data_IF_228148096434
#
_entry.id   IF_228148096434
#
_cell.length_a   1.000
_cell.length_b   1.000
_cell.length_c   1.000
_cell.angle_alpha   90.00
_cell.angle_beta   90.00
_cell.angle_gamma   90.00
#
_symmetry.space_group_name_H-M   'P 1'
#
loop_
_entity.id
_entity.type
_entity.pdbx_description
1 polymer ?
#
# COMPACT_ATOMS: atom_id res chain seq x y z
N UNK A 1 16.27 24.43 13.69
CA UNK A 1 15.12 23.64 12.76
C UNK A 1 14.21 24.39 11.65
N UNK A 2 14.12 25.40 12.03
CA UNK A 2 13.20 26.81 11.14
C UNK A 2 13.71 27.20 10.00
N UNK A 3 15.68 27.50 10.03
CA UNK A 3 16.00 27.35 9.13
C UNK A 3 16.40 26.51 8.35
N UNK A 4 16.45 25.44 8.40
CA UNK A 4 16.50 23.97 7.73
C UNK A 4 14.97 23.79 6.88
N UNK A 5 14.13 24.13 7.66
CA UNK A 5 13.06 23.75 7.09
C UNK A 5 12.56 24.61 6.17
N UNK A 6 13.55 26.22 6.44
CA UNK A 6 13.21 26.67 5.11
C UNK A 6 13.57 26.77 3.51
N UNK A 7 14.99 26.27 4.26
CA UNK A 7 15.93 26.01 3.40
C UNK A 7 15.33 25.15 2.52
N UNK A 8 14.82 23.46 3.03
CA UNK A 8 13.90 22.70 2.58
C UNK A 8 12.57 23.12 1.51
N UNK A 9 12.07 23.56 2.32
CA UNK A 9 10.97 24.64 1.22
C UNK A 9 11.28 24.66 -0.20
N UNK A 10 12.33 25.23 -0.20
CA UNK A 10 13.11 26.27 -1.42
C UNK A 10 13.03 25.10 -2.21
N UNK A 11 14.03 24.02 -1.99
CA UNK A 11 14.17 22.87 -2.57
C UNK A 11 13.84 21.58 -2.97
N UNK A 12 12.95 21.30 -2.13
CA UNK A 12 11.68 20.03 -2.17
C UNK A 12 10.12 20.66 -2.22
N UNK A 13 9.31 20.52 -3.26
CA UNK A 13 7.78 20.62 -3.57
C UNK A 13 7.12 19.82 -2.20
N UNK A 14 6.68 20.43 -1.63
CA UNK A 14 6.17 20.13 -0.59
C UNK A 14 4.82 20.28 -0.72
N UNK A 15 3.68 19.15 -0.66
CA UNK A 15 2.58 19.27 -0.96
C UNK A 15 1.78 19.98 0.72
N UNK A 16 0.15 20.40 0.63
CA UNK A 16 -0.26 21.08 1.71
C UNK A 16 -1.10 19.64 3.08
N UNK A 17 -1.58 18.59 2.00
CA UNK A 17 -1.96 17.55 2.85
C UNK A 17 -1.08 16.35 2.74
N UNK A 18 -1.22 15.05 3.69
CA UNK A 18 -0.89 13.96 3.83
C UNK A 18 -1.78 12.89 3.89
N UNK A 19 -2.09 11.96 3.22
CA UNK A 19 -2.45 10.84 2.99
C UNK A 19 -1.72 9.44 2.74
N UNK A 20 -2.22 8.51 2.62
CA UNK A 20 -1.82 7.09 2.71
C UNK A 20 -1.04 6.86 1.46
N UNK A 21 -0.35 6.25 0.97
CA UNK A 21 0.62 6.25 0.01
C UNK A 21 1.75 7.56 -0.31
N UNK A 22 1.31 8.30 0.34
CA UNK A 22 2.29 9.57 0.57
C UNK A 22 3.61 9.07 0.83
N UNK A 23 4.96 10.00 0.23
CA UNK A 23 6.26 9.99 0.52
C UNK A 23 6.19 11.60 1.57
N UNK A 24 6.75 11.19 2.58
CA UNK A 24 7.03 12.39 3.75
C UNK A 24 8.29 12.05 4.05
N UNK A 25 8.62 13.64 4.17
CA UNK A 25 10.27 13.75 4.79
C UNK A 25 10.53 14.06 6.74
N UNK A 26 11.02 13.29 7.29
CA UNK A 26 10.99 13.71 8.85
C UNK A 26 12.11 13.91 8.84
N UNK A 27 11.85 15.33 9.68
CA UNK A 27 13.15 15.92 10.44
C UNK A 27 13.11 15.99 11.78
N UNK A 28 14.59 15.42 12.42
CA UNK A 28 14.46 15.47 13.88
C UNK A 28 15.79 16.18 14.23
N UNK A 29 15.77 16.82 15.69
CA UNK A 29 17.11 17.46 15.51
C UNK A 29 17.54 16.34 17.10
N UNK A 30 17.18 15.43 17.46
CA UNK A 30 17.74 14.99 18.95
C UNK A 30 17.12 13.71 18.76
N UNK A 31 17.81 12.43 17.99
CA UNK A 31 19.07 12.30 17.58
C UNK A 31 18.58 13.06 16.15
N UNK A 32 19.92 13.73 15.06
CA UNK A 32 19.43 14.59 14.24
C UNK A 32 19.32 13.33 12.98
N UNK A 33 17.94 13.43 12.70
CA UNK A 33 17.34 12.58 11.66
C UNK A 33 16.72 13.23 10.42
N UNK A 34 17.02 12.76 9.19
CA UNK A 34 16.60 13.59 7.74
C UNK A 34 16.20 12.28 7.00
N UNK A 35 15.02 11.46 6.94
CA UNK A 35 14.28 10.68 6.26
C UNK A 35 13.12 10.71 5.68
N UNK A 36 13.20 10.32 4.66
CA UNK A 36 12.13 9.58 3.69
C UNK A 36 11.69 8.47 4.04
N UNK A 37 10.05 8.89 4.15
CA UNK A 37 9.31 7.48 4.45
C UNK A 37 7.77 7.38 4.11
N UNK A 38 7.44 6.21 3.56
CA UNK A 38 5.73 6.10 2.93
C UNK A 38 5.38 5.96 3.93
N UNK A 39 4.38 6.91 4.00
CA UNK A 39 2.62 6.52 5.16
C UNK A 39 2.37 5.42 4.28
N UNK A 40 2.13 4.24 5.26
CA UNK A 40 0.80 3.11 5.14
C UNK A 40 -0.03 2.95 5.78
N UNK A 41 -0.63 3.63 7.13
CA UNK A 41 -1.99 3.93 7.69
C UNK A 41 -1.96 5.09 8.26
N UNK A 42 -2.85 5.74 8.34
CA UNK A 42 -3.66 7.11 8.83
C UNK A 42 -4.28 6.80 10.05
N UNK A 43 -4.85 6.90 11.42
CA UNK A 43 -5.78 6.60 12.10
C UNK A 43 -5.69 7.23 13.50
N UNK A 44 -7.17 7.77 13.62
CA UNK A 44 -7.10 8.86 14.78
C UNK A 44 -7.45 8.33 16.20
N UNK A 45 -6.54 8.66 17.16
CA UNK A 45 -6.54 8.02 18.39
C UNK A 45 -7.78 8.90 19.01
N UNK A 46 -9.13 7.92 19.24
CA UNK A 46 -10.27 8.17 19.81
C UNK A 46 -10.51 8.02 21.29
N UNK A 47 -8.73 7.87 21.88
CA UNK A 47 -9.21 7.83 23.25
C UNK A 47 -8.87 9.12 24.12
N UNK A 48 -8.27 10.10 22.93
CA UNK A 48 -7.46 11.28 23.64
C UNK A 48 -8.93 12.03 23.00
N UNK A 49 -9.10 13.49 23.61
CA UNK A 49 -10.28 14.52 23.39
C UNK A 49 -9.59 15.24 22.33
N UNK A 50 -8.10 15.76 22.43
CA UNK A 50 -7.47 16.60 21.05
C UNK A 50 -7.49 15.31 19.93
N UNK A 51 -7.37 16.30 19.63
CA UNK A 51 -6.85 15.61 17.52
C UNK A 51 -5.54 14.97 17.70
N UNK A 52 -5.32 13.73 18.17
CA UNK A 52 -4.04 12.70 18.08
C UNK A 52 -4.18 11.57 16.69
N UNK A 53 -3.14 10.87 16.15
CA UNK A 53 -3.06 10.56 14.99
C UNK A 53 -2.30 9.45 15.04
N UNK A 54 -2.48 8.25 14.73
CA UNK A 54 -1.23 7.07 14.72
C UNK A 54 -1.21 7.07 13.65
N UNK A 55 0.51 7.00 12.55
CA UNK A 55 1.00 7.22 11.68
C UNK A 55 1.65 5.91 11.47
N UNK A 56 1.93 4.81 10.29
CA UNK A 56 2.58 3.94 10.09
C UNK A 56 3.31 4.49 9.08
N UNK A 57 4.15 4.53 9.07
CA UNK A 57 5.78 4.78 8.15
C UNK A 57 6.23 3.57 7.62
N UNK A 58 6.94 3.36 6.58
CA UNK A 58 7.85 2.79 5.78
C UNK A 58 9.51 3.33 5.70
N UNK A 59 10.83 3.49 6.40
CA UNK A 59 11.71 4.17 5.80
C UNK A 59 12.51 4.24 4.48
N UNK A 60 12.54 4.71 3.28
CA UNK A 60 13.21 4.06 2.04
C UNK A 60 14.73 4.72 2.13
N UNK A 61 15.33 5.79 1.73
CA UNK A 61 16.74 6.52 1.74
C UNK A 61 17.11 7.52 2.11
N UNK A 62 18.10 8.41 2.64
CA UNK A 62 18.93 9.29 2.87
C UNK A 62 19.75 9.83 2.01
N UNK A 63 19.85 11.29 1.71
CA UNK A 63 18.67 11.89 0.50
C UNK A 63 18.19 10.69 -0.54
N UNK A 64 16.56 11.01 -0.87
CA UNK A 64 16.55 10.57 -1.87
C UNK A 64 17.19 10.95 -3.22
N UNK A 65 17.35 9.99 -3.94
CA UNK A 65 18.46 10.06 -5.34
C UNK A 65 18.00 9.62 -6.37
N UNK A 66 17.04 10.68 -7.22
CA UNK A 66 16.89 10.46 -8.74
C UNK A 66 17.66 10.06 -9.64
N UNK A 67 17.50 8.33 -9.74
CA UNK A 67 18.67 7.63 -10.79
C UNK A 67 17.82 6.67 -11.81
N UNK A 68 18.47 6.90 -13.20
CA UNK A 68 17.61 6.37 -14.36
C UNK A 68 18.63 5.19 -14.70
N UNK A 69 18.23 3.87 -14.35
CA UNK A 69 18.90 2.71 -15.17
C UNK A 69 18.52 1.93 -16.04
N UNK A 70 19.14 1.61 -17.00
CA UNK A 70 18.82 1.09 -17.97
C UNK A 70 19.01 -0.52 -18.03
N UNK A 71 17.98 -1.65 -17.45
CA UNK A 71 18.30 -3.22 -17.28
C UNK A 71 17.09 -3.51 -18.13
N UNK A 72 17.47 -5.08 -18.25
CA UNK A 72 16.68 -6.10 -19.26
C UNK A 72 15.69 -6.59 -18.00
N UNK A 73 15.06 -6.76 -18.77
CA UNK A 73 14.07 -8.13 -17.99
C UNK A 73 14.27 -8.67 -17.25
N UNK A 74 15.17 -9.36 -17.16
CA UNK A 74 15.70 -10.35 -15.77
C UNK A 74 16.07 -9.63 -14.94
N UNK A 75 16.96 -8.34 -15.36
CA UNK A 75 17.94 -7.96 -13.72
C UNK A 75 16.28 -7.10 -13.18
N UNK A 76 15.24 -6.78 -13.87
CA UNK A 76 15.04 -5.73 -12.91
C UNK A 76 13.45 -6.19 -12.39
N UNK A 77 14.09 -7.77 -12.79
CA UNK A 77 12.57 -8.44 -12.08
C UNK A 77 13.33 -9.27 -10.87
N UNK A 78 14.62 -9.51 -10.77
CA UNK A 78 15.55 -10.30 -9.90
C UNK A 78 15.78 -11.60 -10.11
N UNK A 79 15.77 -11.66 -11.63
CA UNK A 79 16.14 -13.07 -11.83
C UNK A 79 17.28 -13.05 -12.27
N UNK A 80 18.37 -12.28 -12.41
CA UNK A 80 19.86 -11.82 -12.93
C UNK A 80 20.44 -11.28 -12.12
N UNK A 81 21.41 -11.38 -11.39
CA UNK A 81 22.49 -10.32 -10.82
C UNK A 81 23.16 -9.92 -11.79
N UNK A 82 23.84 -8.18 -11.77
CA UNK A 82 24.21 -7.71 -12.88
C UNK A 82 25.40 -6.66 -12.55
N UNK A 83 26.60 -6.53 -13.09
CA UNK A 83 27.26 -5.47 -12.24
C UNK A 83 27.13 -4.43 -13.47
N UNK A 84 27.55 -3.20 -12.42
CA UNK A 84 27.60 -1.79 -12.87
C UNK A 84 28.89 -0.92 -12.71
N UNK A 85 29.52 -0.23 -13.16
CA UNK A 85 30.61 0.10 -12.58
C UNK A 85 31.97 -0.87 -11.78
N UNK A 86 31.75 -2.17 -12.51
CA UNK A 86 32.75 -2.75 -11.28
C UNK A 86 31.99 -3.30 -9.98
N UNK A 87 30.42 -3.00 -9.56
CA UNK A 87 30.05 -3.64 -8.43
C UNK A 87 28.84 -4.70 -8.87
N UNK A 88 28.76 -5.30 -8.15
CA UNK A 88 27.57 -6.21 -8.45
C UNK A 88 26.40 -6.01 -7.60
N UNK A 89 24.83 -5.86 -8.43
CA UNK A 89 23.52 -5.67 -8.06
C UNK A 89 22.64 -6.31 -8.27
N UNK A 90 21.69 -6.11 -7.53
CA UNK A 90 20.71 -6.98 -7.67
C UNK A 90 19.38 -5.85 -7.87
N UNK A 91 18.09 -6.33 -8.42
CA UNK A 91 16.55 -5.25 -8.03
C UNK A 91 15.56 -6.20 -8.59
N UNK A 92 14.86 -5.93 -7.00
CA UNK A 92 13.37 -6.60 -7.39
C UNK A 92 12.11 -6.19 -6.42
N UNK A 93 11.44 -6.02 -6.99
CA UNK A 93 10.60 -5.31 -6.27
C UNK A 93 9.89 -5.96 -4.90
N UNK A 94 9.69 -5.06 -3.77
CA UNK A 94 9.28 -5.56 -2.77
C UNK A 94 7.74 -5.31 -2.44
N UNK A 95 7.11 -5.98 -2.00
CA UNK A 95 5.60 -5.89 -1.92
C UNK A 95 5.58 -4.92 -0.05
N UNK A 96 5.83 -4.19 0.11
CA UNK A 96 5.55 -3.28 1.21
C UNK A 96 3.72 -2.97 2.13
N UNK A 97 3.00 -3.67 1.50
CA UNK A 97 1.90 -3.86 1.75
C UNK A 97 1.82 -5.12 2.66
N UNK A 98 1.48 -5.56 3.72
CA UNK A 98 0.66 -6.73 4.22
C UNK A 98 -0.69 -6.90 4.01
N UNK A 99 -1.00 -7.77 3.12
CA UNK A 99 -2.32 -7.98 1.88
C UNK A 99 -3.57 -7.79 3.20
N UNK A 100 -4.13 -7.04 3.03
CA UNK A 100 -5.24 -6.80 3.95
C UNK A 100 -6.06 -7.92 3.26
N UNK A 101 -5.89 -9.47 3.62
CA UNK A 101 -7.01 -9.86 3.11
C UNK A 101 -8.67 -9.24 3.16
N UNK A 102 -8.59 -8.82 2.29
CA UNK A 102 -10.63 -8.45 2.42
C UNK A 102 -10.65 -9.95 2.49
N UNK A 103 -12.00 -9.88 3.72
CA UNK A 103 -12.52 -10.84 4.06
C UNK A 103 -13.63 -11.60 2.66
N UNK A 104 -13.83 -12.64 2.13
CA UNK A 104 -14.59 -13.20 0.71
C UNK A 104 -15.76 -12.82 0.60
N UNK A 105 -16.20 -11.15 -0.14
CA UNK A 105 -17.69 -11.46 0.08
C UNK A 105 -18.53 -12.67 0.19
N UNK A 106 -19.30 -12.80 1.61
CA UNK A 106 -20.22 -13.68 1.45
C UNK A 106 -21.07 -13.32 0.11
N UNK A 107 -21.12 -14.18 -0.99
CA UNK A 107 -21.76 -14.24 -1.66
C UNK A 107 -23.09 -14.90 -1.47
N UNK A 108 -24.21 -13.91 -1.35
CA UNK A 108 -25.69 -14.37 -1.26
C UNK A 108 -26.16 -15.65 -1.66
N UNK A 109 -26.07 -16.48 -1.30
CA UNK A 109 -26.69 -17.49 -1.45
C UNK A 109 -28.39 -17.77 -1.40
N UNK A 110 -28.82 -17.04 -2.47
CA UNK A 110 -30.47 -17.25 -2.50
C UNK A 110 -30.94 -18.68 -2.38
N UNK A 111 -31.54 -19.07 -1.26
CA UNK A 111 -32.36 -20.20 -0.53
C UNK A 111 -33.54 -20.21 -1.35
N UNK A 112 -33.42 -20.68 -2.60
CA UNK A 112 -35.20 -20.93 -3.30
C UNK A 112 -34.85 -22.74 -3.23
N UNK A 113 -36.07 -23.33 -1.90
CA UNK A 113 -36.09 -24.78 -1.77
C UNK A 113 -37.36 -24.30 -0.46
N UNK A 114 -38.59 -24.71 -0.60
CA UNK A 114 -39.82 -25.44 -0.27
C UNK A 114 -40.67 -24.69 -0.71
N UNK A 115 -42.26 -25.23 -1.13
CA UNK A 115 -42.69 -26.25 -1.35
C UNK A 115 -44.28 -26.46 -0.59
N UNK A 116 -45.49 -26.61 -1.91
CA UNK A 116 -46.47 -27.10 -1.00
C UNK A 116 -47.31 -27.70 -2.16
N UNK A 117 -48.03 -28.79 -2.02
CA UNK A 117 -48.58 -29.76 -2.63
C UNK A 117 -50.26 -29.49 -3.34
N UNK A 118 -50.36 -30.23 -4.23
CA UNK A 118 -51.31 -31.09 -4.86
C UNK A 118 -51.81 -31.94 -5.98
N UNK A 119 -51.62 -33.49 -5.45
CA UNK A 119 -51.81 -34.14 -6.73
C UNK A 119 -53.21 -34.03 -7.30
N UNK A 120 -53.09 -35.09 -8.31
CA UNK A 120 -54.45 -35.54 -9.03
C UNK A 120 -54.27 -36.69 -10.24
N UNK A 121 -53.68 -37.85 -10.02
CA UNK A 121 -54.18 -39.40 -11.25
C UNK A 121 -54.25 -39.00 -12.84
N UNK A 122 -53.03 -39.71 -12.76
CA UNK A 122 -53.07 -41.04 -14.13
C UNK A 122 -54.51 -41.41 -14.65
N UNK A 123 -54.24 -41.44 -16.25
CA UNK A 123 -54.38 -42.19 -17.19
C UNK A 123 -55.12 -41.94 -18.33
N UNK A 124 -53.90 -42.85 -19.76
CA UNK A 124 -54.54 -42.87 -21.02
C UNK A 124 -55.40 -42.42 -22.15
N UNK A 125 -54.26 -41.84 -22.90
CA UNK A 125 -54.68 -41.98 -24.50
C UNK A 125 -55.89 -42.79 -24.69
N UNK A 126 -56.48 -42.54 -25.47
CA UNK A 126 -57.01 -42.72 -26.78
C UNK A 126 -57.38 -41.87 -28.28
N UNK A 127 -57.06 -41.43 -29.43
CA UNK A 127 -57.82 -40.95 -30.70
C UNK A 127 -58.33 -39.95 -30.78
#
# INVERSE_FOLDING_TARGET
>A
MEKLLAELKQIIPFKDSTDIGDLVLIVSKEPQILVYALVTDIARDTTRKDEWWHLSLTFLTVPPQQITWTLRTAQMTGMDVFTMGGEERFVKAVNLAPSISRPPEKKTEKKDGKGNKTKTTFLKRVK
#
